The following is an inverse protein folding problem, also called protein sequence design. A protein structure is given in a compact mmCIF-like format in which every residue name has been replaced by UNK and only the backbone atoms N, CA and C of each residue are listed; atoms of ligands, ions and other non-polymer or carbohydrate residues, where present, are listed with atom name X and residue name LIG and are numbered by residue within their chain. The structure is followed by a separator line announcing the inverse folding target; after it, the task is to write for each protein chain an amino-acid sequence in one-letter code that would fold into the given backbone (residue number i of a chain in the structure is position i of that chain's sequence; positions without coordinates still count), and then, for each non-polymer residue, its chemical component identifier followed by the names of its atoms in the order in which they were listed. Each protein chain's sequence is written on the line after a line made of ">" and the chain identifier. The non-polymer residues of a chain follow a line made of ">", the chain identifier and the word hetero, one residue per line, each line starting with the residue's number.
data_IF_828475431948
#
_entry.id   IF_828475431948
#
_cell.length_a   1.000
_cell.length_b   1.000
_cell.length_c   1.000
_cell.angle_alpha   90.00
_cell.angle_beta   90.00
_cell.angle_gamma   90.00
#
_symmetry.space_group_name_H-M   'P 1'
#
loop_
_entity.id
_entity.type
_entity.pdbx_description
1 polymer ?
#
# COMPACT_ATOMS: atom_id res chain seq x y z
N UNK A 1 -16.62 9.57 9.45
CA UNK A 1 -18.21 9.44 9.81
C UNK A 1 -18.27 8.08 9.60
N UNK A 2 -18.74 8.20 11.11
CA UNK A 2 -19.35 6.85 12.14
C UNK A 2 -20.76 6.34 11.42
N UNK A 3 -20.65 5.40 10.75
CA UNK A 3 -21.69 4.35 10.28
C UNK A 3 -22.36 3.86 11.39
N UNK A 4 -23.31 4.56 12.01
CA UNK A 4 -24.53 3.81 12.87
C UNK A 4 -24.88 2.49 12.66
N UNK A 5 -24.64 1.66 13.36
CA UNK A 5 -25.29 0.78 13.23
C UNK A 5 -26.27 0.44 12.71
N UNK A 6 -27.24 -0.08 11.53
CA UNK A 6 -27.99 -1.03 11.57
C UNK A 6 -28.76 0.01 10.76
N UNK A 7 -28.15 1.35 9.60
CA UNK A 7 -29.20 1.85 8.79
C UNK A 7 -29.13 0.70 7.41
N UNK A 8 -30.32 0.22 7.33
CA UNK A 8 -30.78 -0.61 5.82
C UNK A 8 -30.54 0.41 4.75
N UNK A 9 -28.79 0.40 4.02
CA UNK A 9 -28.64 1.03 3.08
C UNK A 9 -28.15 -0.15 1.91
N UNK A 10 -28.32 -0.04 0.54
CA UNK A 10 -27.93 -0.62 -0.37
C UNK A 10 -26.76 0.03 -1.31
N UNK A 11 -26.40 0.69 -2.83
CA UNK A 11 -25.46 0.99 -3.13
C UNK A 11 -25.55 2.78 -3.26
N UNK A 12 -26.88 2.56 -3.99
CA UNK A 12 -27.68 3.79 -4.39
C UNK A 12 -28.28 4.25 -3.23
N UNK A 13 -29.18 3.86 -2.60
CA UNK A 13 -30.16 4.49 -1.78
C UNK A 13 -30.03 3.95 -0.19
N UNK A 14 -30.59 4.46 0.80
CA UNK A 14 -30.67 3.98 2.49
C UNK A 14 -32.43 4.04 2.79
N UNK A 15 -32.38 3.31 3.59
CA UNK A 15 -34.34 3.55 3.96
C UNK A 15 -34.37 4.95 4.28
N UNK A 16 -33.95 5.53 4.88
CA UNK A 16 -34.23 6.84 5.56
C UNK A 16 -34.20 7.98 4.21
N UNK A 17 -34.07 7.50 2.64
CA UNK A 17 -34.54 8.07 1.54
C UNK A 17 -35.86 8.44 1.17
N UNK A 18 -36.78 7.08 1.85
CA UNK A 18 -37.71 6.75 1.59
C UNK A 18 -38.67 6.79 2.79
N UNK A 19 -39.82 7.62 2.12
CA UNK A 19 -40.74 8.70 3.52
C UNK A 19 -42.21 7.68 3.03
N UNK A 20 -42.07 6.59 2.71
CA UNK A 20 -43.37 5.86 2.40
C UNK A 20 -43.54 4.21 2.40
N UNK A 21 -42.87 4.08 3.41
CA UNK A 21 -42.53 2.71 4.15
C UNK A 21 -43.64 1.75 4.87
N UNK A 22 -44.43 0.91 3.70
CA UNK A 22 -45.84 0.13 5.28
C UNK A 22 -45.36 0.66 6.29
N UNK A 23 -46.52 0.49 6.79
CA UNK A 23 -46.50 0.50 8.28
C UNK A 23 -46.11 -1.21 9.11
N UNK A 24 -44.85 -1.11 9.72
CA UNK A 24 -45.11 -2.30 10.32
C UNK A 24 -44.17 -3.28 8.96
N UNK A 25 -43.61 -2.71 8.12
CA UNK A 25 -42.53 -3.35 7.16
C UNK A 25 -41.02 -3.17 8.48
N UNK A 26 -40.51 -4.62 7.62
CA UNK A 26 -39.40 -5.16 8.58
C UNK A 26 -38.17 -4.71 8.03
N UNK A 27 -36.77 -4.71 8.56
CA UNK A 27 -35.79 -4.36 7.98
C UNK A 27 -35.06 -5.07 7.04
N UNK A 28 -35.69 -6.19 7.18
CA UNK A 28 -35.33 -7.19 5.94
C UNK A 28 -35.99 -6.83 4.71
N UNK A 29 -37.59 -6.91 4.94
CA UNK A 29 -37.96 -6.47 3.97
C UNK A 29 -37.94 -4.95 3.29
N UNK A 30 -37.15 -4.25 3.77
CA UNK A 30 -37.02 -2.64 3.44
C UNK A 30 -35.67 -3.13 2.69
N UNK A 31 -34.88 -3.70 2.96
CA UNK A 31 -33.19 -4.51 2.38
C UNK A 31 -33.53 -4.77 0.93
N UNK A 32 -34.58 -5.99 1.34
CA UNK A 32 -34.89 -6.71 -0.02
C UNK A 32 -35.79 -5.72 -1.49
N UNK A 33 -36.61 -4.62 -0.99
CA UNK A 33 -37.09 -3.76 -1.86
C UNK A 33 -35.46 -2.88 -2.61
N UNK A 34 -34.83 -2.70 -1.64
CA UNK A 34 -33.30 -1.90 -1.76
C UNK A 34 -32.57 -2.69 -2.90
N UNK A 35 -32.44 -3.77 -2.82
CA UNK A 35 -31.74 -5.01 -3.17
C UNK A 35 -32.52 -5.12 -5.09
N UNK A 36 -33.62 -5.10 -4.59
CA UNK A 36 -34.32 -5.18 -6.11
C UNK A 36 -34.91 -4.20 -6.69
N UNK A 37 -34.70 -3.06 -6.11
CA UNK A 37 -34.74 -1.95 -7.00
C UNK A 37 -33.10 -1.47 -7.73
N UNK A 38 -32.08 -1.62 -6.69
CA UNK A 38 -30.97 -1.40 -7.40
C UNK A 38 -30.48 -2.43 -8.48
N UNK A 39 -30.75 -3.76 -8.22
CA UNK A 39 -30.73 -4.86 -9.43
C UNK A 39 -31.23 -4.34 -11.01
N UNK A 40 -32.58 -3.62 -10.44
CA UNK A 40 -33.06 -3.10 -11.90
C UNK A 40 -32.17 -2.03 -12.48
N UNK A 41 -31.86 -0.80 -11.38
CA UNK A 41 -31.38 -0.31 -11.91
C UNK A 41 -30.04 -0.39 -12.79
N UNK A 42 -29.15 -1.60 -12.14
CA UNK A 42 -28.09 -2.33 -12.75
C UNK A 42 -28.34 -2.85 -14.09
N UNK A 43 -29.42 -3.35 -14.35
CA UNK A 43 -29.90 -4.31 -15.23
C UNK A 43 -30.16 -2.99 -16.72
N UNK A 44 -30.76 -1.85 -16.21
CA UNK A 44 -31.28 -0.90 -17.39
C UNK A 44 -29.88 -0.38 -17.72
N UNK A 45 -28.80 0.29 -16.70
CA UNK A 45 -27.85 0.87 -17.00
C UNK A 45 -26.79 -0.07 -17.24
N UNK A 46 -26.79 -1.07 -17.25
CA UNK A 46 -25.32 -1.77 -17.73
C UNK A 46 -24.34 -1.37 -16.95
N UNK A 47 -24.01 -0.37 -15.85
CA UNK A 47 -23.27 0.18 -15.38
C UNK A 47 -23.58 -0.31 -13.70
N UNK A 48 -22.66 -0.76 -12.71
CA UNK A 48 -23.21 -0.57 -11.44
C UNK A 48 -22.11 0.78 -10.99
N UNK A 49 -22.96 1.26 -10.02
CA UNK A 49 -22.45 2.63 -9.72
C UNK A 49 -21.88 2.26 -8.04
N UNK A 50 -20.87 3.47 -7.72
CA UNK A 50 -20.39 2.75 -6.26
C UNK A 50 -19.13 1.99 -6.54
N UNK A 51 -18.90 1.74 -5.20
CA UNK A 51 -17.23 0.72 -4.97
C UNK A 51 -17.74 -1.00 -4.67
N UNK A 52 -17.62 -1.53 -5.48
CA UNK A 52 -17.46 -3.02 -5.08
C UNK A 52 -15.55 -3.33 -4.48
N UNK A 53 -15.64 -3.89 -3.02
CA UNK A 53 -14.42 -4.41 -3.07
C UNK A 53 -14.06 -5.67 -3.53
N UNK A 54 -12.92 -5.66 -4.34
CA UNK A 54 -12.30 -6.84 -4.78
C UNK A 54 -10.81 -7.55 -3.95
N UNK A 55 -10.69 -8.49 -4.07
CA UNK A 55 -9.65 -9.35 -3.51
C UNK A 55 -9.10 -10.35 -4.60
N UNK A 56 -8.06 -10.04 -5.59
CA UNK A 56 -7.44 -11.13 -6.70
C UNK A 56 -6.30 -11.64 -6.53
N UNK A 57 -6.03 -12.75 -7.11
CA UNK A 57 -4.77 -13.73 -7.32
C UNK A 57 -4.79 -13.57 -8.53
N UNK A 58 -3.06 -12.89 -8.58
CA UNK A 58 -2.82 -13.18 -10.35
C UNK A 58 -1.36 -13.95 -10.35
N UNK A 59 -0.97 -14.10 -11.62
CA UNK A 59 0.42 -14.24 -11.55
C UNK A 59 1.31 -12.95 -11.79
N UNK A 60 2.65 -12.70 -11.77
CA UNK A 60 3.14 -11.94 -12.03
C UNK A 60 3.44 -12.08 -13.54
N UNK A 61 4.25 -11.22 -14.17
CA UNK A 61 3.98 -11.47 -15.93
C UNK A 61 5.64 -10.72 -15.86
N UNK A 62 6.33 -10.78 -15.14
CA UNK A 62 7.85 -9.87 -15.43
C UNK A 62 7.74 -8.13 -16.40
N UNK A 63 6.56 -7.94 -16.23
CA UNK A 63 6.92 -6.51 -16.86
C UNK A 63 5.90 -5.67 -15.40
N UNK A 64 6.50 -4.57 -15.52
CA UNK A 64 5.85 -3.32 -14.93
C UNK A 64 4.66 -2.75 -14.34
N UNK A 65 4.03 -4.07 -15.15
CA UNK A 65 2.62 -3.41 -15.25
C UNK A 65 1.90 -4.50 -15.01
N UNK A 66 0.53 -4.48 -14.11
CA UNK A 66 -0.03 -5.95 -14.23
C UNK A 66 -1.29 -5.65 -14.37
N UNK A 67 -2.28 -6.21 -15.70
CA UNK A 67 -3.88 -5.78 -15.93
C UNK A 67 -4.97 -6.75 -14.69
N UNK A 68 -5.32 -6.28 -14.58
CA UNK A 68 -6.49 -6.69 -13.65
C UNK A 68 -7.37 -7.18 -14.48
N UNK A 69 -8.15 -8.50 -14.02
CA UNK A 69 -9.35 -9.43 -15.13
C UNK A 69 -10.35 -8.60 -14.07
N UNK A 70 -10.95 -7.47 -14.33
CA UNK A 70 -11.97 -7.01 -13.32
C UNK A 70 -12.48 -6.51 -14.54
N UNK A 71 -13.68 -6.35 -14.22
CA UNK A 71 -15.38 -6.24 -15.24
C UNK A 71 -15.44 -4.66 -15.34
N UNK A 72 -14.60 -3.94 -14.59
CA UNK A 72 -14.92 -2.13 -14.28
C UNK A 72 -13.73 -1.80 -13.72
N UNK A 73 -13.76 -0.37 -13.82
CA UNK A 73 -12.36 0.40 -13.55
C UNK A 73 -12.23 0.28 -12.07
N UNK A 74 -11.02 0.00 -11.89
CA UNK A 74 -10.23 0.43 -10.46
C UNK A 74 -10.45 1.88 -10.11
N UNK A 75 -11.35 1.75 -9.22
CA UNK A 75 -11.10 3.08 -8.32
C UNK A 75 -10.30 3.35 -7.01
N UNK A 76 -9.52 2.26 -6.15
CA UNK A 76 -8.80 1.73 -5.07
C UNK A 76 -8.04 1.16 -5.65
N UNK A 77 -6.57 1.37 -4.68
CA UNK A 77 -6.20 0.24 -4.40
C UNK A 77 -5.29 0.36 -3.19
N UNK A 78 -5.99 -0.37 -2.04
CA UNK A 78 -5.64 -0.41 -0.92
C UNK A 78 -4.14 -1.02 0.06
N UNK A 79 -4.44 -1.89 -1.04
CA UNK A 79 -3.03 -3.11 -0.22
C UNK A 79 -2.67 -3.89 -1.79
N UNK A 80 -1.40 -3.94 -2.38
CA UNK A 80 -0.85 -5.36 -3.02
C UNK A 80 0.28 -5.89 -1.62
N UNK A 81 0.22 -7.23 -2.56
CA UNK A 81 1.01 -8.02 -1.87
C UNK A 81 1.93 -9.17 -3.19
N UNK A 82 2.87 -9.60 -2.66
CA UNK A 82 4.13 -10.16 -3.57
C UNK A 82 4.52 -10.99 -2.56
N UNK A 83 3.82 -12.89 -2.94
CA UNK A 83 4.68 -13.64 -2.69
C UNK A 83 4.22 -13.34 -1.07
N UNK A 84 2.88 -12.81 -0.79
CA UNK A 84 2.68 -12.83 1.32
C UNK A 84 3.91 -11.30 1.37
N UNK A 85 3.87 -10.61 0.74
CA UNK A 85 4.86 -10.12 1.45
C UNK A 85 4.04 -8.37 0.88
N UNK A 86 3.19 -7.32 1.87
CA UNK A 86 2.45 -6.53 1.68
C UNK A 86 3.66 -5.55 0.85
N UNK A 87 3.22 -4.40 0.19
CA UNK A 87 3.82 -3.54 -0.55
C UNK A 87 3.37 -2.12 -0.07
N UNK A 88 4.50 -1.46 -0.12
CA UNK A 88 4.52 0.56 0.72
C UNK A 88 3.00 0.66 -0.77
N UNK A 89 2.66 1.63 -0.18
CA UNK A 89 1.57 2.35 -1.10
C UNK A 89 2.48 3.41 -2.25
N UNK A 90 4.15 3.81 -1.19
CA UNK A 90 4.97 4.46 -2.56
C UNK A 90 5.72 3.81 -3.35
N UNK A 91 5.45 2.13 -3.73
CA UNK A 91 5.90 0.94 -4.32
C UNK A 91 5.21 1.30 -6.14
N UNK A 92 4.14 1.52 -5.86
CA UNK A 92 3.07 1.19 -6.49
C UNK A 92 1.98 2.99 -6.93
N UNK A 93 1.99 2.21 -8.02
CA UNK A 93 0.50 3.49 -8.56
C UNK A 93 -0.48 2.67 -9.41
N UNK A 94 -1.50 2.89 -9.70
CA UNK A 94 -2.78 2.42 -10.86
C UNK A 94 -3.02 3.36 -11.65
N UNK A 95 -3.65 2.41 -12.99
CA UNK A 95 -4.65 3.48 -13.48
C UNK A 95 -6.09 2.44 -13.53
N UNK A 96 -7.14 2.96 -14.30
CA UNK A 96 -7.96 2.24 -14.47
C UNK A 96 -8.17 0.46 -14.29
N UNK A 97 -7.53 0.18 -15.36
CA UNK A 97 -7.37 -1.07 -15.92
C UNK A 97 -6.09 -1.81 -14.90
N UNK A 98 -5.07 -1.25 -14.40
CA UNK A 98 -3.68 -1.79 -13.95
C UNK A 98 -3.09 -1.37 -12.90
N UNK A 99 -2.34 -2.12 -12.71
CA UNK A 99 -1.24 -1.50 -11.16
C UNK A 99 0.29 -1.37 -12.01
N UNK A 100 0.62 -0.48 -11.67
CA UNK A 100 2.17 -0.29 -12.05
C UNK A 100 3.05 -0.53 -10.45
N UNK A 101 4.50 -1.49 -10.87
CA UNK A 101 5.59 -0.78 -9.80
C UNK A 101 6.62 0.23 -10.45
N UNK A 102 6.03 0.94 -9.69
CA UNK A 102 6.70 2.30 -9.53
C UNK A 102 7.60 2.38 -8.42
N UNK A 103 8.77 1.59 -7.89
CA UNK A 103 9.68 1.59 -7.36
C UNK A 103 10.71 3.09 -7.23
N UNK A 104 10.16 4.37 -6.51
CA UNK A 104 10.64 5.46 -6.52
C UNK A 104 12.01 5.52 -6.82
N UNK A 105 12.38 5.75 -8.23
CA UNK A 105 14.57 5.84 -8.21
C UNK A 105 14.79 7.06 -7.63
N UNK A 106 14.16 7.56 -6.08
CA UNK A 106 14.48 8.71 -5.73
C UNK A 106 14.95 8.68 -4.06
N UNK A 107 14.85 7.90 -3.62
CA UNK A 107 15.41 7.54 -2.01
C UNK A 107 14.93 6.23 -1.77
N UNK A 108 15.78 5.54 -1.99
CA UNK A 108 16.48 3.87 -1.19
C UNK A 108 16.00 2.80 -1.82
N UNK A 109 16.82 2.05 -2.47
CA UNK A 109 16.24 0.80 -3.45
C UNK A 109 16.37 -0.51 -2.57
N UNK A 110 15.91 -0.01 -1.81
CA UNK A 110 15.89 -0.94 -0.11
C UNK A 110 14.74 -0.90 0.83
N UNK A 111 13.43 -1.67 0.05
CA UNK A 111 12.33 -1.60 0.59
C UNK A 111 12.33 -2.11 1.82
N UNK A 112 11.11 -0.64 2.28
CA UNK A 112 11.32 -0.72 3.72
C UNK A 112 12.39 -0.92 4.61
N UNK A 113 13.64 -0.52 4.36
CA UNK A 113 14.66 -0.43 5.06
C UNK A 113 14.80 0.52 6.07
N UNK A 114 15.07 -0.74 7.24
CA UNK A 114 14.58 0.13 8.77
C UNK A 114 15.94 1.03 9.05
N UNK A 115 16.44 1.50 8.23
CA UNK A 115 17.64 2.27 8.65
C UNK A 115 17.59 3.48 7.54
N UNK A 116 17.45 4.74 8.56
CA UNK A 116 17.60 6.13 7.95
C UNK A 116 19.07 6.03 7.38
N UNK A 117 19.44 6.60 6.13
CA UNK A 117 20.77 7.35 5.38
C UNK A 117 21.69 6.30 5.97
N UNK A 118 21.69 4.98 5.44
CA UNK A 118 22.36 3.96 5.31
C UNK A 118 23.89 4.23 4.33
N UNK A 119 23.29 4.80 3.34
CA UNK A 119 25.23 4.92 2.09
C UNK A 119 25.48 6.34 2.71
N UNK A 120 25.09 7.04 4.04
CA UNK A 120 25.76 8.00 4.68
C UNK A 120 25.80 9.33 4.11
N UNK A 121 24.76 9.65 3.37
CA UNK A 121 25.18 11.21 2.16
C UNK A 121 24.59 12.68 3.28
N UNK A 122 23.96 12.12 4.12
CA UNK A 122 23.54 13.02 4.56
C UNK A 122 23.90 13.52 6.11
N UNK A 123 25.17 14.62 5.73
CA UNK A 123 26.13 14.87 6.66
C UNK A 123 25.71 16.12 7.21
N UNK A 124 25.79 16.81 8.77
CA UNK A 124 25.37 17.94 8.81
C UNK A 124 26.14 18.94 8.30
N UNK A 125 25.31 19.81 7.84
CA UNK A 125 26.43 20.66 7.06
C UNK A 125 26.88 22.25 7.89
N UNK A 126 26.75 22.27 8.98
CA UNK A 126 27.10 23.41 9.94
C UNK A 126 28.60 22.92 10.40
N UNK A 127 29.55 23.71 9.84
CA UNK A 127 30.70 23.63 10.16
C UNK A 127 30.71 24.08 11.64
N UNK A 128 31.94 23.72 12.23
CA UNK A 128 33.17 22.69 12.26
C UNK A 128 32.53 20.89 12.14
N UNK A 129 31.31 20.60 12.28
CA UNK A 129 30.91 19.15 13.09
C UNK A 129 30.91 18.54 11.61
N UNK A 130 31.84 17.69 11.45
CA UNK A 130 31.84 16.33 10.34
C UNK A 130 30.57 15.20 10.91
N UNK A 131 29.39 15.65 11.55
CA UNK A 131 28.71 14.97 12.02
C UNK A 131 27.74 14.34 11.39
N UNK A 132 27.13 13.08 11.20
CA UNK A 132 26.23 12.32 10.47
C UNK A 132 24.82 13.01 10.99
N UNK A 133 23.64 12.91 10.21
CA UNK A 133 22.33 13.40 10.39
C UNK A 133 21.87 12.83 10.95
N UNK A 134 21.20 11.43 10.55
CA UNK A 134 20.47 10.69 11.23
C UNK A 134 21.20 9.50 11.93
N UNK A 135 22.30 9.55 12.27
CA UNK A 135 22.89 8.73 13.31
C UNK A 135 23.40 9.44 14.51
N UNK A 136 23.88 8.73 15.72
CA UNK A 136 24.10 9.47 16.91
C UNK A 136 25.42 8.95 16.80
N UNK A 137 26.85 9.73 17.26
CA UNK A 137 28.00 9.46 17.38
C UNK A 137 28.39 9.27 18.13
N UNK A 138 29.19 8.01 18.88
CA UNK A 138 30.09 7.50 19.99
C UNK A 138 31.59 8.07 19.54
N UNK A 139 31.86 8.97 20.27
CA UNK A 139 33.84 8.65 20.16
C UNK A 139 34.56 8.91 22.14
N UNK A 140 35.53 8.15 22.21
CA UNK A 140 36.28 8.78 23.29
C UNK A 140 37.73 8.92 22.80
N UNK A 141 38.77 9.48 23.69
CA UNK A 141 39.99 9.80 23.77
C UNK A 141 40.38 10.71 22.59
N UNK A 142 41.01 10.37 21.53
CA UNK A 142 40.97 11.42 20.39
C UNK A 142 40.71 10.65 18.73
N UNK A 143 39.70 9.59 19.26
CA UNK A 143 39.29 9.10 18.04
C UNK A 143 37.76 9.54 17.35
N UNK A 144 38.14 9.44 15.97
CA UNK A 144 37.16 10.53 15.42
C UNK A 144 35.68 10.06 14.22
N UNK A 145 35.28 10.44 13.80
CA UNK A 145 34.37 9.92 13.02
C UNK A 145 34.20 10.74 12.00
N UNK A 146 34.58 10.44 10.52
CA UNK A 146 35.08 11.63 9.63
C UNK A 146 34.19 11.16 8.34
N UNK A 147 33.43 11.74 7.39
CA UNK A 147 33.07 11.29 5.74
C UNK A 147 34.91 11.09 5.00
N UNK A 148 34.36 10.10 4.48
CA UNK A 148 35.76 9.98 3.42
C UNK A 148 35.03 9.69 2.10
N UNK A 149 35.73 10.76 1.40
CA UNK A 149 36.02 10.56 -0.26
C UNK A 149 36.82 9.38 -1.14
N UNK A 150 37.69 8.93 -0.64
CA UNK A 150 38.58 8.12 -1.44
C UNK A 150 38.19 6.91 -0.94
N UNK A 151 37.98 6.45 -0.02
CA UNK A 151 37.39 4.47 0.24
C UNK A 151 35.88 4.56 -0.12
N UNK A 152 35.85 5.10 -1.12
CA UNK A 152 34.10 4.71 -1.32
C UNK A 152 33.79 3.59 -2.16
N UNK A 153 32.84 2.99 -1.58
CA UNK A 153 32.46 2.02 -2.58
C UNK A 153 31.46 2.31 -3.45
N UNK A 154 30.21 3.53 -2.94
CA UNK A 154 29.28 3.80 -3.82
C UNK A 154 29.02 4.80 -3.72
N UNK A 155 28.94 6.29 -4.47
CA UNK A 155 27.97 7.68 -4.26
C UNK A 155 29.20 8.69 -4.08
N UNK A 156 29.08 9.16 -3.07
CA UNK A 156 30.15 10.32 -2.92
C UNK A 156 30.88 10.32 -1.42
N UNK A 157 30.35 9.61 -0.51
CA UNK A 157 30.95 9.36 0.96
C UNK A 157 30.95 8.42 1.65
N UNK A 158 31.33 7.57 2.62
CA UNK A 158 31.36 6.44 2.95
C UNK A 158 31.59 7.32 4.97
N UNK A 159 31.25 6.79 6.10
CA UNK A 159 31.62 6.90 6.94
C UNK A 159 33.06 5.94 7.19
N UNK A 160 33.94 6.81 7.71
CA UNK A 160 35.62 6.40 8.70
C UNK A 160 35.56 6.62 10.07
N UNK A 161 35.77 5.37 10.66
CA UNK A 161 36.11 5.76 12.14
C UNK A 161 37.67 5.77 12.69
N UNK A 162 38.05 6.31 12.93
CA UNK A 162 39.82 6.57 12.97
C UNK A 162 39.73 6.39 14.75
N UNK A 163 40.22 5.15 15.03
CA UNK A 163 40.64 4.64 16.42
C UNK A 163 41.97 5.16 16.40
N UNK A 164 42.01 5.95 17.61
CA UNK A 164 43.31 6.25 18.06
C UNK A 164 44.63 5.32 19.08
N UNK A 165 45.57 5.76 19.05
CA UNK A 165 46.12 4.97 20.09
C UNK A 165 46.43 4.60 21.46
N UNK A 166 44.96 4.66 21.81
CA UNK A 166 44.57 4.55 23.12
C UNK A 166 43.38 3.35 23.20
N UNK A 167 43.44 3.15 21.99
CA UNK A 167 41.87 1.74 21.88
C UNK A 167 40.81 2.57 22.17
N UNK A 168 40.59 4.05 21.88
CA UNK A 168 39.52 4.59 22.49
C UNK A 168 37.97 4.47 21.21
N UNK A 169 36.78 3.98 21.97
CA UNK A 169 35.84 4.22 20.94
C UNK A 169 35.54 4.81 19.92
N UNK A 170 35.01 4.37 18.79
CA UNK A 170 34.47 5.31 17.53
C UNK A 170 33.48 4.12 17.01
N UNK A 171 32.41 4.88 17.13
CA UNK A 171 31.00 4.30 16.25
C UNK A 171 30.27 5.58 16.37
N UNK A 172 28.95 4.48 15.56
CA UNK A 172 27.57 5.47 15.38
C UNK A 172 26.04 4.28 15.65
N UNK A 173 25.01 4.83 16.07
CA UNK A 173 24.27 4.20 16.42
C UNK A 173 23.11 4.46 15.88
N UNK A 174 22.00 3.72 15.59
CA UNK A 174 20.60 4.49 15.35
C UNK A 174 19.53 3.68 15.97
N UNK A 175 18.95 4.10 16.50
CA UNK A 175 17.56 3.79 16.67
C UNK A 175 16.64 3.22 15.94
N UNK A 176 16.26 2.21 15.42
CA UNK A 176 15.18 1.88 14.74
C UNK A 176 13.67 0.69 14.97
N UNK A 177 12.53 0.32 14.54
CA UNK A 177 11.49 -0.32 15.07
C UNK A 177 11.61 -1.73 13.33
N UNK A 178 11.21 -2.15 14.10
CA UNK A 178 11.01 -3.59 13.40
C UNK A 178 9.66 -4.35 13.71
N UNK A 179 8.88 -4.65 12.64
CA UNK A 179 7.52 -5.84 13.22
C UNK A 179 8.26 -7.07 13.60
N UNK A 180 7.92 -7.17 14.77
CA UNK A 180 7.42 -8.65 16.01
C UNK A 180 7.13 -9.79 14.87
N UNK A 181 8.46 -10.90 15.47
CA UNK A 181 8.16 -12.40 14.48
C UNK A 181 8.25 -11.79 12.97
N UNK A 182 9.22 -11.13 12.76
CA UNK A 182 9.13 -11.20 10.70
C UNK A 182 10.68 -11.27 10.70
N UNK A 183 11.00 -12.21 9.75
CA UNK A 183 11.94 -12.61 8.85
C UNK A 183 13.04 -10.97 8.49
N UNK A 184 14.08 -11.06 8.71
CA UNK A 184 15.14 -9.37 7.98
C UNK A 184 16.33 -9.93 7.90
N UNK A 185 17.04 -9.38 7.06
CA UNK A 185 18.35 -9.20 6.66
C UNK A 185 19.00 -7.68 6.73
N UNK A 186 19.77 -8.03 7.41
CA UNK A 186 20.92 -7.56 7.92
C UNK A 186 21.95 -7.08 7.23
N UNK A 187 22.55 -6.48 5.80
CA UNK A 187 23.37 -5.94 5.26
C UNK A 187 24.11 -4.73 5.29
N UNK A 188 25.17 -4.63 4.99
CA UNK A 188 26.11 -3.70 4.86
C UNK A 188 27.58 -3.63 3.98
N UNK A 189 28.69 -2.84 3.61
CA UNK A 189 29.42 -3.15 3.07
C UNK A 189 30.47 -2.42 4.42
N UNK A 190 31.57 -3.18 4.78
CA UNK A 190 32.87 -3.04 5.23
C UNK A 190 34.49 -3.19 5.21
N UNK A 191 35.43 -2.18 5.25
CA UNK A 191 36.90 -3.11 5.49
C UNK A 191 37.39 -1.72 6.80
N UNK A 192 38.95 -2.88 6.55
CA UNK A 192 39.66 -2.01 7.61
C UNK A 192 40.99 -1.80 7.00
N UNK A 193 41.54 -0.22 7.20
CA UNK A 193 42.72 0.15 6.90
C UNK A 193 43.90 -0.63 7.47
N UNK A 194 43.98 -1.75 8.47
CA UNK A 194 45.46 -2.13 9.04
C UNK A 194 44.79 -3.62 9.60
N UNK A 195 45.96 -4.93 8.55
CA UNK A 195 45.83 -6.16 9.25
C UNK A 195 45.49 -6.06 10.56
N UNK A 196 44.68 -7.38 10.85
CA UNK A 196 44.55 -8.21 12.46
C UNK A 196 43.66 -6.75 13.18
N UNK A 197 43.21 -5.72 12.43
CA UNK A 197 42.21 -5.39 13.39
C UNK A 197 40.79 -5.38 12.84
N UNK A 198 40.09 -5.14 13.35
CA UNK A 198 38.53 -6.13 12.90
C UNK A 198 37.72 -4.62 13.02
N UNK A 199 36.31 -4.70 12.48
CA UNK A 199 35.43 -4.00 12.87
C UNK A 199 33.90 -4.98 13.88
N UNK A 200 33.18 -4.39 14.33
CA UNK A 200 32.34 -4.88 15.04
C UNK A 200 30.57 -4.06 14.91
N UNK A 201 29.81 -5.00 15.17
CA UNK A 201 28.05 -4.73 15.08
C UNK A 201 27.53 -5.14 16.04
N UNK A 202 26.76 -4.36 16.51
CA UNK A 202 26.01 -5.09 17.60
C UNK A 202 24.09 -4.34 16.95
N UNK A 203 23.26 -5.33 17.05
CA UNK A 203 21.55 -5.05 16.87
C UNK A 203 21.18 -5.67 18.05
N UNK A 204 20.56 -4.75 19.06
CA UNK A 204 20.06 -5.08 20.47
C UNK A 204 19.15 -4.08 20.96
N UNK A 205 17.94 -5.06 21.67
CA UNK A 205 17.15 -4.09 22.45
C UNK A 205 17.59 -3.23 23.75
N UNK A 206 17.91 -2.11 24.08
CA UNK A 206 18.75 -1.23 25.14
C UNK A 206 17.65 -1.23 26.47
N UNK A 207 16.57 -1.95 26.36
CA UNK A 207 15.73 -1.29 27.62
C UNK A 207 15.59 -3.34 28.08
N UNK A 208 15.71 -4.03 27.38
CA UNK A 208 15.45 -5.38 27.79
C UNK A 208 16.94 -6.14 27.43
N UNK A 209 18.18 -5.41 27.12
CA UNK A 209 19.20 -5.97 27.39
C UNK A 209 19.39 -7.39 26.47
N UNK A 210 18.82 -7.35 25.07
CA UNK A 210 18.73 -8.66 24.31
C UNK A 210 19.10 -8.49 22.82
N UNK A 211 20.13 -9.35 22.58
CA UNK A 211 20.82 -8.92 21.49
C UNK A 211 20.73 -10.30 20.33
N UNK A 212 21.30 -9.79 19.31
CA UNK A 212 21.37 -10.27 18.32
C UNK A 212 22.78 -11.01 17.59
N UNK A 213 23.05 -12.64 17.97
CA UNK A 213 23.94 -13.41 17.56
C UNK A 213 24.55 -13.34 15.98
N UNK A 214 25.89 -13.29 16.12
CA UNK A 214 26.50 -14.04 14.37
C UNK A 214 25.38 -14.97 13.65
N UNK A 215 24.83 -15.85 14.39
CA UNK A 215 23.87 -17.08 13.62
C UNK A 215 22.33 -16.60 13.39
N UNK A 216 22.70 -15.49 13.92
CA UNK A 216 20.85 -14.80 13.47
C UNK A 216 19.89 -14.96 14.47
N UNK A 217 20.40 -15.71 16.22
CA UNK A 217 18.99 -15.99 16.92
C UNK A 217 19.68 -14.93 18.24
N UNK A 218 18.70 -14.42 19.04
CA UNK A 218 19.06 -13.77 19.91
C UNK A 218 19.22 -14.44 21.53
N UNK A 219 20.09 -13.73 22.30
CA UNK A 219 20.73 -13.88 23.47
C UNK A 219 20.70 -12.76 23.83
N UNK A 220 20.49 -12.91 26.00
CA UNK A 220 20.24 -12.09 26.74
C UNK A 220 22.07 -11.74 26.69
N UNK A 221 22.07 -10.20 27.43
CA UNK A 221 23.20 -9.79 27.42
C UNK A 221 23.22 -8.94 25.78
N UNK A 222 24.51 -7.88 26.16
CA UNK A 222 25.29 -7.09 25.02
C UNK A 222 26.19 -8.39 24.05
N UNK A 223 25.96 -8.28 22.98
CA UNK A 223 26.88 -9.21 22.08
C UNK A 223 27.36 -8.82 21.10
N UNK A 224 28.68 -8.25 20.47
CA UNK A 224 29.20 -7.37 19.29
C UNK A 224 29.58 -8.42 18.70
N UNK A 225 28.94 -8.57 17.92
CA UNK A 225 29.57 -9.40 16.45
C UNK A 225 30.92 -9.24 15.59
N UNK A 226 32.12 -9.94 15.76
CA UNK A 226 33.29 -9.09 15.22
C UNK A 226 33.06 -9.46 13.77
N UNK A 227 33.42 -8.64 12.85
CA UNK A 227 33.53 -8.84 11.55
C UNK A 227 34.97 -9.26 11.19
N UNK A 228 35.59 -9.85 10.16
CA UNK A 228 36.94 -10.53 9.48
C UNK A 228 37.25 -9.26 9.22
N UNK A 229 38.74 -9.19 9.18
CA UNK A 229 39.57 -8.52 9.15
C UNK A 229 39.61 -8.65 7.87
N UNK A 230 39.56 -7.45 7.01
CA UNK A 230 39.37 -7.32 5.36
C UNK A 230 39.46 -5.94 5.03
N UNK A 231 40.79 -5.98 3.90
CA UNK A 231 41.33 -4.61 3.79
C UNK A 231 40.87 -4.33 2.37
N UNK A 232 39.92 -4.32 1.86
CA UNK A 232 38.99 -3.74 0.86
C UNK A 232 37.68 -4.72 1.37
N UNK A 233 36.64 -3.40 0.08
CA UNK A 233 35.46 -3.54 0.79
C UNK A 233 34.66 -4.85 0.33
N UNK A 234 33.97 -5.72 1.32
CA UNK A 234 33.33 -6.51 1.69
C UNK A 234 31.92 -6.95 2.07
N UNK A 235 31.24 -7.36 1.21
CA UNK A 235 29.69 -7.45 1.61
C UNK A 235 29.85 -8.05 3.10
N UNK A 236 28.81 -7.97 3.98
CA UNK A 236 28.57 -8.73 5.26
C UNK A 236 26.71 -8.74 5.01
N UNK A 237 26.19 -10.12 5.20
CA UNK A 237 24.76 -10.27 5.54
C UNK A 237 24.30 -11.05 6.63
N UNK A 238 23.33 -11.21 7.18
CA UNK A 238 22.94 -11.77 8.12
C UNK A 238 21.55 -11.66 8.17
N UNK A 239 20.79 -12.95 7.88
CA UNK A 239 19.45 -13.28 7.72
C UNK A 239 19.07 -13.82 9.51
N UNK A 240 17.97 -13.27 9.73
CA UNK A 240 17.39 -13.39 11.13
C UNK A 240 15.93 -13.34 11.43
N UNK A 241 15.41 -13.93 12.15
CA UNK A 241 13.86 -13.54 13.02
C UNK A 241 13.94 -12.43 14.14
N UNK A 242 13.32 -11.15 13.40
CA UNK A 242 12.73 -10.28 14.72
C UNK A 242 12.04 -10.90 16.11
N UNK A 243 12.96 -10.47 17.23
CA UNK A 243 12.29 -10.81 18.41
C UNK A 243 10.50 -11.03 18.69
N UNK A 244 10.48 -12.02 19.13
CA UNK A 244 8.64 -11.93 19.18
C UNK A 244 7.78 -10.64 20.66
N UNK A 245 9.01 -10.16 21.52
CA UNK A 245 8.15 -9.87 22.42
C UNK A 245 8.57 -7.86 22.09
N UNK A 246 9.48 -7.34 21.56
CA UNK A 246 9.66 -6.00 21.18
C UNK A 246 10.15 -5.54 20.17
N UNK A 247 9.55 -4.52 19.33
CA UNK A 247 9.81 -3.72 18.51
C UNK A 247 11.00 -2.53 18.11
N UNK A 248 11.36 -2.37 18.97
CA UNK A 248 12.52 -1.51 18.89
C UNK A 248 13.72 -1.86 19.42
N UNK A 249 14.67 -1.49 18.58
CA UNK A 249 16.21 -1.84 18.40
C UNK A 249 16.92 -0.75 18.34
N UNK A 250 18.47 -1.09 18.37
CA UNK A 250 19.29 -0.23 18.05
C UNK A 250 20.23 -0.96 17.06
N UNK A 251 20.85 -0.24 15.96
CA UNK A 251 21.86 -0.85 15.54
C UNK A 251 23.62 0.38 15.63
N UNK A 252 24.17 -0.70 16.27
CA UNK A 252 25.93 0.10 16.30
C UNK A 252 26.76 -0.76 15.47
N UNK A 253 27.20 -0.03 14.89
CA UNK A 253 28.90 -0.01 13.91
C UNK A 253 29.87 0.31 14.58
N UNK A 254 31.04 0.10 14.93
CA UNK A 254 32.17 0.76 15.30
C UNK A 254 33.50 -0.18 15.89
N UNK A 255 34.08 0.28 16.73
CA UNK A 255 35.06 -0.74 17.56
C UNK A 255 35.53 0.00 18.89
N UNK A 256 35.86 -0.28 20.11
CA UNK A 256 37.20 0.09 21.04
C UNK A 256 38.04 -0.98 20.87
N UNK A 257 38.46 -1.97 19.86
CA UNK A 257 39.63 -2.80 20.16
C UNK A 257 40.91 -2.72 18.41
N UNK A 258 40.73 -1.69 18.37
CA UNK A 258 41.02 -1.01 16.57
C UNK A 258 42.45 -0.23 16.80
N UNK A 259 43.33 -0.43 17.60
CA UNK A 259 44.31 0.63 17.59
C UNK A 259 44.87 1.02 16.88
N UNK A 260 44.98 2.46 16.51
CA UNK A 260 45.72 3.08 15.29
C UNK A 260 45.43 3.01 13.79
N UNK A 261 44.09 2.65 14.09
CA UNK A 261 43.57 2.10 12.32
C UNK A 261 42.12 2.78 12.18
N UNK A 262 41.69 2.69 10.77
CA UNK A 262 40.42 3.27 10.02
C UNK A 262 39.62 1.91 9.88
N UNK A 263 38.33 2.33 10.45
CA UNK A 263 37.33 0.99 10.17
C UNK A 263 35.95 2.00 9.15
N UNK A 264 35.32 1.08 8.20
CA UNK A 264 34.53 1.89 7.27
C UNK A 264 33.36 1.11 7.01
N UNK A 265 32.13 1.73 6.92
CA UNK A 265 31.05 1.32 6.50
C UNK A 265 29.82 2.12 5.43
N UNK A 266 29.09 1.30 5.08
CA UNK A 266 29.03 2.15 3.85
C UNK A 266 27.19 0.71 3.08
N UNK A 267 26.48 1.62 2.63
CA UNK A 267 25.12 0.67 2.04
C UNK A 267 24.54 0.09 3.51
N UNK A 268 24.27 0.41 4.34
CA UNK A 268 24.06 -0.17 5.49
C UNK A 268 22.21 -0.32 5.55
N UNK A 269 21.78 -1.86 6.01
CA UNK A 269 20.30 -1.90 5.63
C UNK A 269 20.42 -2.85 6.42
N UNK A 270 17.92 -2.85 6.32
CA UNK A 270 18.17 -4.19 7.25
C UNK A 270 16.69 -4.20 6.55
N UNK A 271 16.67 -5.92 5.64
CA UNK A 271 15.56 -5.26 4.67
C UNK A 271 14.62 -7.08 5.29
N UNK A 272 12.95 -6.91 4.71
CA UNK A 272 12.23 -7.98 5.34
C UNK A 272 12.74 -9.46 4.45
N UNK A 273 13.21 -10.37 4.99
CA UNK A 273 14.12 -11.16 4.56
C UNK A 273 13.28 -11.92 3.27
N UNK A 274 12.01 -11.93 2.97
CA UNK A 274 11.05 -12.62 2.26
C UNK A 274 11.23 -11.54 0.69
N UNK A 275 11.86 -10.08 0.72
CA UNK A 275 11.85 -9.45 -0.06
C UNK A 275 13.34 -9.56 -0.83
N UNK A 276 14.49 -10.52 0.00
CA UNK A 276 15.95 -10.50 -0.82
C UNK A 276 15.80 -11.50 -1.94
N UNK A 277 15.10 -12.31 -2.57
CA UNK A 277 14.74 -13.18 -3.67
C UNK A 277 13.76 -12.47 -4.38
N UNK A 278 12.56 -11.63 -4.08
CA UNK A 278 11.51 -10.69 -4.65
C UNK A 278 12.47 -9.64 -5.26
N UNK A 279 13.41 -8.83 -4.77
CA UNK A 279 14.24 -7.66 -4.56
C UNK A 279 14.71 -7.76 -5.96
N UNK A 280 15.27 -8.43 -6.62
CA UNK A 280 16.16 -8.22 -8.17
C UNK A 280 14.86 -7.94 -9.34
N UNK A 281 13.66 -8.57 -8.99
CA UNK A 281 12.79 -8.22 -9.79
C UNK A 281 11.83 -7.01 -9.81
N UNK A 282 11.65 -6.87 -8.27
CA UNK A 282 10.68 -5.45 -7.98
C UNK A 282 11.68 -4.33 -7.81
N UNK A 283 13.16 -4.43 -7.85
CA UNK A 283 14.27 -3.27 -8.28
C UNK A 283 14.14 -3.30 -9.61
N UNK A 284 13.86 -3.88 -10.47
CA UNK A 284 13.35 -3.20 -11.96
C UNK A 284 12.07 -2.85 -11.90
N UNK A 285 11.72 -2.82 -11.36
CA UNK A 285 9.79 -2.27 -11.34
C UNK A 285 9.23 -3.27 -12.22
N UNK A 286 9.24 -4.72 -11.20
CA UNK A 286 8.45 -5.83 -12.53
C UNK A 286 8.51 -6.56 -11.29
N UNK A 287 7.02 -7.09 -11.75
CA UNK A 287 5.95 -7.97 -10.90
C UNK A 287 6.34 -9.48 -11.36
N UNK A 288 7.16 -10.07 -10.37
CA UNK A 288 8.02 -11.42 -10.22
C UNK A 288 7.26 -12.67 -11.11
N UNK A 289 7.37 -13.67 -11.62
CA UNK A 289 7.26 -14.69 -12.03
C UNK A 289 6.48 -15.71 -11.21
N UNK A 290 5.61 -16.32 -10.87
CA UNK A 290 4.81 -17.03 -9.67
C UNK A 290 3.85 -17.34 -9.95
N UNK A 291 3.11 -18.40 -9.11
CA UNK A 291 1.55 -18.87 -9.16
C UNK A 291 0.83 -18.15 -8.27
N UNK A 292 -0.42 -17.46 -8.54
CA UNK A 292 -1.02 -16.86 -7.51
C UNK A 292 0.03 -16.01 -6.66
N UNK A 293 0.94 -15.10 -6.92
CA UNK A 293 1.65 -14.78 -5.97
C UNK A 293 1.77 -13.65 -5.66
N UNK A 294 0.89 -12.66 -6.55
CA UNK A 294 0.30 -11.25 -6.40
C UNK A 294 -0.90 -11.39 -5.95
N UNK A 295 -1.62 -10.71 -4.92
CA UNK A 295 -2.97 -10.45 -4.39
C UNK A 295 -3.05 -8.75 -4.53
N UNK A 296 -3.81 -8.51 -5.05
CA UNK A 296 -4.61 -6.81 -5.37
C UNK A 296 -5.75 -6.62 -4.36
N UNK A 297 -5.75 -6.02 -3.69
CA UNK A 297 -7.07 -5.43 -2.87
C UNK A 297 -7.25 -3.98 -3.17
N UNK A 298 -8.28 -3.92 -3.32
CA UNK A 298 -9.34 -2.60 -3.66
C UNK A 298 -10.52 -2.59 -3.45
N UNK A 299 -10.90 -1.28 -4.86
CA UNK A 299 -12.62 -1.20 -5.07
C UNK A 299 -12.73 -1.10 -6.15
N UNK A 300 -13.54 -1.51 -6.64
CA UNK A 300 -13.69 -1.40 -8.43
C UNK A 300 -15.11 -0.95 -8.85
N UNK A 301 -15.87 -0.11 -10.09
CA UNK A 301 -16.19 0.39 -9.95
C UNK A 301 -16.64 1.27 -11.44
N UNK A 302 -17.36 2.16 -11.95
CA UNK A 302 -17.41 2.88 -12.72
C UNK A 302 -17.06 4.57 -12.04
N UNK A 303 -17.42 4.82 -10.61
CA UNK A 303 -17.55 6.14 -10.24
C UNK A 303 -17.41 5.92 -9.02
N UNK A 304 -16.74 6.87 -8.16
CA UNK A 304 -16.63 6.39 -6.65
C UNK A 304 -18.16 7.29 -5.96
N UNK A 305 -18.55 8.28 -6.91
CA UNK A 305 -20.06 9.07 -6.28
C UNK A 305 -20.90 8.66 -7.37
N UNK A 306 -21.91 7.92 -6.74
CA UNK A 306 -23.03 7.57 -7.92
C UNK A 306 -23.56 9.16 -8.12
N UNK A 307 -23.89 9.66 -9.55
CA UNK A 307 -25.00 10.46 -9.49
C UNK A 307 -26.34 10.55 -9.05
N UNK A 308 -26.16 12.13 -9.21
CA UNK A 308 -27.69 12.00 -8.06
C UNK A 308 -28.86 11.54 -8.92
N UNK A 309 -29.14 11.88 -10.30
CA UNK A 309 -30.00 10.93 -10.84
C UNK A 309 -30.03 9.69 -10.86
N UNK A 310 -29.15 8.62 -10.98
CA UNK A 310 -29.47 6.94 -10.29
C UNK A 310 -29.81 7.31 -8.81
N UNK A 311 -29.58 7.91 -8.02
CA UNK A 311 -30.22 8.39 -6.49
C UNK A 311 -31.48 8.30 -6.50
N UNK A 312 -32.04 9.34 -7.32
CA UNK A 312 -33.04 9.78 -7.67
C UNK A 312 -34.09 8.72 -8.45
N UNK A 313 -33.60 8.24 -9.54
CA UNK A 313 -34.18 7.13 -9.92
C UNK A 313 -34.30 5.79 -9.02
N UNK A 314 -33.49 5.75 -8.00
CA UNK A 314 -33.63 4.68 -6.83
C UNK A 314 -34.41 4.75 -6.18
N UNK A 315 -34.72 5.82 -5.60
CA UNK A 315 -35.63 6.67 -4.49
C UNK A 315 -37.05 6.25 -5.29
N UNK A 316 -37.24 6.89 -6.21
CA UNK A 316 -38.80 6.92 -6.93
C UNK A 316 -39.32 5.12 -7.34
N UNK A 317 -38.11 4.33 -7.92
CA UNK A 317 -38.85 2.93 -8.12
C UNK A 317 -39.00 2.25 -6.50
N UNK A 318 -38.22 2.66 -4.89
CA UNK A 318 -38.51 2.12 -4.14
C UNK A 318 -39.89 2.74 -3.56
N UNK A 319 -40.06 3.96 -3.68
CA UNK A 319 -41.52 4.18 -3.63
C UNK A 319 -42.45 3.93 -4.46
N UNK A 320 -42.16 3.16 -5.63
CA UNK A 320 -43.38 2.59 -6.15
C UNK A 320 -43.30 1.40 -5.71
N UNK A 321 -42.13 0.90 -5.93
CA UNK A 321 -42.55 -0.92 -5.03
C UNK A 321 -43.44 -0.81 -4.13
N UNK A 322 -42.96 0.14 -2.81
CA UNK A 322 -44.11 0.39 -1.34
C UNK A 322 -45.46 0.60 -1.72
N UNK A 323 -45.47 1.84 -2.91
CA UNK A 323 -47.05 1.82 -2.74
C UNK A 323 -47.21 2.38 -4.44
N UNK A 324 -47.52 1.31 -5.38
CA UNK A 324 -47.78 1.58 -7.25
C UNK A 324 -48.83 2.86 -7.02
N UNK A 325 -49.29 2.91 -6.19
CA UNK A 325 -50.64 4.46 -5.98
C UNK A 325 -50.28 5.98 -5.66
N UNK A 326 -49.16 5.78 -5.34
CA UNK A 326 -48.82 7.33 -5.29
C UNK A 326 -48.39 7.98 -6.48
N UNK A 327 -47.68 7.45 -7.24
CA UNK A 327 -48.16 7.65 -8.83
C UNK A 327 -49.55 7.28 -9.88
N UNK A 328 -49.99 8.11 -9.16
CA UNK A 328 -51.67 7.95 -10.03
C UNK A 328 -51.67 8.56 -11.21
N UNK A 329 -52.34 7.62 -12.21
CA UNK A 329 -52.38 7.64 -13.68
C UNK A 329 -53.48 8.64 -13.98
N UNK A 330 -53.25 9.73 -15.47
CA UNK A 330 -53.86 10.28 -16.15
C UNK A 330 -53.44 10.50 -17.35
N UNK A 331 -53.04 9.90 -18.40
CA UNK A 331 -52.95 9.79 -19.70
C UNK A 331 -52.29 8.98 -20.42
N UNK A 332 -52.12 8.69 -21.51
CA UNK A 332 -52.10 8.06 -22.84
C UNK A 332 -50.88 7.04 -23.33
N UNK A 333 -49.60 6.88 -22.47
CA UNK A 333 -49.14 6.28 -22.71
C UNK A 333 -48.30 6.07 -21.39
N UNK A 334 -48.09 4.91 -21.27
CA UNK A 334 -47.45 3.75 -20.43
C UNK A 334 -46.10 3.28 -21.10
N UNK A 335 -44.58 3.63 -20.27
CA UNK A 335 -44.10 2.80 -20.61
C UNK A 335 -44.17 1.23 -19.35
N UNK A 336 -44.74 0.40 -20.06
CA UNK A 336 -44.73 -1.06 -19.61
C UNK A 336 -43.27 -1.77 -18.81
N UNK A 337 -42.33 -1.59 -19.05
CA UNK A 337 -40.88 -1.87 -18.57
C UNK A 337 -40.07 -0.63 -18.48
N UNK A 338 -39.26 -0.40 -17.47
CA UNK A 338 -37.98 0.19 -17.51
C UNK A 338 -36.79 -0.12 -18.86
N UNK A 339 -36.19 0.83 -19.30
CA UNK A 339 -35.01 0.75 -20.06
C UNK A 339 -35.52 0.12 -21.70
N UNK A 340 -37.03 -0.08 -22.16
CA UNK A 340 -37.26 -0.16 -23.03
C UNK A 340 -38.23 0.58 -24.34
N UNK A 341 -38.12 1.73 -23.60
CA UNK A 341 -38.67 2.86 -24.37
C UNK A 341 -39.81 2.49 -25.15
N UNK A 342 -40.21 1.60 -25.14
CA UNK A 342 -41.55 1.44 -25.93
C UNK A 342 -43.22 1.73 -25.44
N UNK A 343 -43.33 2.84 -26.36
CA UNK A 343 -44.86 3.48 -25.28
C UNK A 343 -46.32 2.92 -26.02
N UNK A 344 -46.51 2.61 -25.22
CA UNK A 344 -48.05 2.23 -25.84
C UNK A 344 -48.77 3.23 -26.02
N UNK A 345 -49.37 3.53 -27.31
CA UNK A 345 -50.04 4.89 -27.77
C UNK A 345 -51.51 4.59 -26.82
N UNK A 346 -51.81 4.74 -25.89
CA UNK A 346 -53.43 4.76 -25.97
C UNK A 346 -54.11 6.22 -26.37
N UNK A 347 -55.35 6.11 -27.01
CA UNK A 347 -56.38 6.87 -27.55
C UNK A 347 -56.25 7.92 -27.24
N UNK A 348 -56.23 9.48 -27.46
CA UNK A 348 -56.59 10.79 -26.91
C UNK A 348 -57.69 11.14 -26.44
N UNK A 349 -57.03 11.85 -25.24
CA UNK A 349 -57.52 13.28 -24.24
C UNK A 349 -57.68 12.89 -22.70
N UNK A 350 -56.34 12.75 -22.48
CA UNK A 350 -55.90 13.68 -21.00
C UNK A 350 -54.57 14.11 -20.93
N UNK A 351 -54.39 14.83 -20.03
CA UNK A 351 -52.65 16.03 -19.77
C UNK A 351 -51.18 14.93 -18.77
N UNK A 352 -50.97 15.05 -19.39
CA UNK A 352 -49.49 14.37 -19.48
C UNK A 352 -48.95 14.25 -17.80
N UNK A 353 -48.68 13.05 -17.53
CA UNK A 353 -47.72 12.73 -16.14
C UNK A 353 -47.32 11.44 -16.92
N UNK A 354 -45.74 11.37 -15.90
CA UNK A 354 -45.12 10.00 -16.27
C UNK A 354 -45.39 9.03 -14.83
N UNK A 355 -45.06 7.65 -15.23
CA UNK A 355 -45.14 6.62 -14.20
C UNK A 355 -43.97 6.59 -13.46
N UNK A 356 -44.26 6.14 -12.10
CA UNK A 356 -42.80 6.18 -11.05
C UNK A 356 -42.15 5.19 -12.11
N UNK A 357 -42.07 4.31 -12.55
CA UNK A 357 -41.46 3.88 -13.93
C UNK A 357 -40.21 5.13 -15.38
N UNK A 358 -41.64 5.78 -15.41
CA UNK A 358 -41.27 6.40 -15.91
C UNK A 358 -40.56 7.94 -15.71
N UNK A 359 -40.87 8.32 -14.62
CA UNK A 359 -40.16 9.10 -13.75
C UNK A 359 -38.88 9.03 -13.50
N UNK A 360 -38.68 7.59 -13.14
CA UNK A 360 -37.29 6.85 -13.34
C UNK A 360 -36.21 6.87 -14.44
N UNK A 361 -37.42 6.47 -15.57
CA UNK A 361 -36.06 6.11 -16.73
C UNK A 361 -36.14 7.79 -17.39
N UNK A 362 -36.53 8.46 -16.97
CA UNK A 362 -36.46 10.05 -17.62
C UNK A 362 -34.91 10.39 -16.98
N UNK A 363 -34.88 9.96 -15.77
CA UNK A 363 -33.77 10.39 -14.71
C UNK A 363 -32.49 9.08 -15.34
N UNK A 364 -32.79 7.92 -15.51
CA UNK A 364 -32.27 6.98 -16.21
C UNK A 364 -31.70 6.73 -17.61
N UNK A 365 -32.46 8.24 -18.50
CA UNK A 365 -32.25 8.00 -19.74
C UNK A 365 -30.69 8.44 -20.34
N UNK A 366 -29.94 9.27 -19.50
CA UNK A 366 -28.76 9.51 -19.64
C UNK A 366 -27.61 9.02 -19.29
N UNK A 367 -27.63 7.51 -18.89
CA UNK A 367 -27.03 6.42 -18.30
C UNK A 367 -27.54 4.67 -19.40
N UNK A 368 -28.06 4.77 -19.33
CA UNK A 368 -28.60 3.66 -20.76
C UNK A 368 -27.59 3.59 -21.70
N UNK A 369 -27.20 2.64 -22.22
CA UNK A 369 -26.30 2.27 -22.97
C UNK A 369 -26.74 2.33 -24.37
N UNK A 370 -27.15 3.00 -24.89
CA UNK A 370 -28.08 3.09 -26.02
C UNK A 370 -27.18 2.03 -27.22
N UNK A 371 -27.38 0.74 -27.74
CA UNK A 371 -26.84 0.18 -28.74
C UNK A 371 -27.21 0.99 -30.05
N UNK A 372 -25.81 0.75 -30.94
CA UNK A 372 -25.58 2.18 -31.58
C UNK A 372 -26.48 1.48 -32.70
N UNK A 373 -27.99 2.12 -33.48
CA UNK A 373 -28.18 2.31 -34.44
C UNK A 373 -27.64 2.30 -35.68
N UNK A 374 -27.26 0.84 -35.78
CA UNK A 374 -26.54 0.64 -37.54
C UNK A 374 -27.81 0.76 -38.40
N UNK A 375 -27.81 2.38 -39.14
CA UNK A 375 -28.27 2.70 -40.39
C UNK A 375 -28.00 1.82 -41.15
N UNK A 376 -28.99 0.53 -41.55
CA UNK A 376 -28.76 -0.29 -43.20
C UNK A 376 -28.61 1.02 -44.22
N UNK A 377 -27.38 0.54 -45.22
CA UNK A 377 -27.25 1.29 -46.25
C UNK A 377 -28.31 1.96 -47.14
#
# INVERSE_FOLDING_TARGET
>A
MEFISGDVCGDYLCAGHIDNWPSGISTEEQQEIIDKVEQIIDKVTETKWGGEAFDIKLNGNEKNRLFLPLETDILTVTNIYISCVELDSSWYTWDVNSIYLDPCIGDSMWGTNAIRDGDFFNWKVAAPTTDLYYWVETTAGTSTINRDTIQVQVGNYCVKMDIDALNSQAGIEQDLSLRRNRSYRLAFKYLNSVAAKTAEFMLWNSVLNVSLKADGTWTPGQVYVQLSNVLAWTDYSLDFTSHPDFANYKLYLGNWAALSSSIYFDNVGILTAGIGAIAADITEGLFPRGYNNIQVIGTMGESVAVPEAIKQAAVILAKWENDPTLYTYTGLKKSEKIGDYSYTNLATSEADVLTGIGEADFYLRLYVKRKPVLMAP
#
